data_IF_047685681744
#
_entry.id   IF_047685681744
#
_cell.length_a   1.000
_cell.length_b   1.000
_cell.length_c   1.000
_cell.angle_alpha   90.00
_cell.angle_beta   90.00
_cell.angle_gamma   90.00
#
_symmetry.space_group_name_H-M   'P 1'
#
loop_
_entity.id
_entity.type
_entity.pdbx_description
1 polymer ?
#
# COMPACT_ATOMS: atom_id res chain seq x y z
N UNK A 1 53.84 31.54 0.64
CA UNK A 1 52.42 32.26 -0.48
C UNK A 1 51.34 32.72 1.00
N UNK A 2 51.27 34.19 0.76
CA UNK A 2 50.16 34.81 1.57
C UNK A 2 49.10 34.97 0.84
N UNK A 3 47.91 35.39 1.21
CA UNK A 3 46.44 35.95 0.74
C UNK A 3 45.23 35.20 0.05
N UNK A 4 44.29 34.88 0.71
CA UNK A 4 43.26 35.67 1.21
C UNK A 4 41.88 34.60 1.91
N UNK A 5 41.87 34.54 2.69
CA UNK A 5 40.10 34.23 3.37
C UNK A 5 38.99 34.84 2.92
N UNK A 6 38.45 34.32 2.27
CA UNK A 6 37.04 35.04 1.74
C UNK A 6 35.73 34.79 2.72
N UNK A 7 35.27 35.39 3.64
CA UNK A 7 34.33 34.85 4.57
C UNK A 7 32.94 35.75 3.17
N UNK A 8 32.31 35.01 3.32
CA UNK A 8 30.84 35.21 2.17
C UNK A 8 29.79 35.25 3.07
N UNK A 9 29.18 35.94 3.62
CA UNK A 9 28.08 36.05 4.62
C UNK A 9 26.69 35.72 4.19
N UNK A 10 26.40 34.56 5.63
CA UNK A 10 24.54 34.13 5.17
C UNK A 10 23.77 35.08 5.77
N UNK A 11 22.28 35.38 4.58
CA UNK A 11 21.04 36.43 5.49
C UNK A 11 20.68 34.95 6.43
N UNK A 12 20.60 35.95 7.76
CA UNK A 12 19.62 35.53 8.39
C UNK A 12 17.98 36.08 7.90
N UNK A 13 16.95 35.79 8.01
CA UNK A 13 15.60 35.81 8.33
C UNK A 13 14.90 34.69 7.77
N UNK A 14 13.60 34.64 8.89
CA UNK A 14 12.89 35.04 10.19
C UNK A 14 11.69 34.04 10.36
N UNK A 15 12.08 33.58 11.36
CA UNK A 15 10.84 32.82 12.08
C UNK A 15 9.49 33.49 12.01
N UNK A 16 8.26 32.94 11.76
CA UNK A 16 6.98 33.61 11.82
C UNK A 16 6.00 32.46 12.26
N UNK A 17 5.90 32.43 13.60
CA UNK A 17 4.80 31.17 13.87
C UNK A 17 3.20 32.37 13.67
N UNK A 18 2.38 31.34 13.33
CA UNK A 18 1.16 31.68 13.46
C UNK A 18 0.19 30.61 14.03
N UNK A 19 0.24 30.79 15.22
CA UNK A 19 -1.01 30.05 16.22
C UNK A 19 -2.17 30.49 16.20
N UNK A 20 -3.38 29.73 15.01
CA UNK A 20 -4.40 29.59 16.01
C UNK A 20 -5.35 28.66 15.86
N UNK A 21 -6.10 28.79 17.54
CA UNK A 21 -6.37 27.39 18.17
C UNK A 21 -7.60 27.47 17.05
N UNK A 22 -8.59 26.22 17.13
CA UNK A 22 -9.54 25.80 16.78
C UNK A 22 -10.34 24.75 17.66
N UNK A 23 -11.57 24.87 18.51
CA UNK A 23 -12.20 24.26 18.91
C UNK A 23 -13.17 23.97 18.46
N UNK A 24 -13.62 22.79 18.34
CA UNK A 24 -14.86 22.40 18.11
C UNK A 24 -15.85 21.29 18.57
N UNK A 25 -16.77 21.68 19.20
CA UNK A 25 -17.74 20.65 19.99
C UNK A 25 -19.12 20.69 19.39
N UNK A 26 -19.06 19.28 18.53
CA UNK A 26 -20.58 19.13 18.11
C UNK A 26 -21.32 17.58 18.87
N UNK A 27 -22.42 18.32 19.60
CA UNK A 27 -23.19 17.35 19.81
C UNK A 27 -23.95 16.53 18.52
N UNK A 28 -24.54 15.42 18.94
CA UNK A 28 -25.10 14.51 18.17
C UNK A 28 -26.74 14.57 17.66
N UNK A 29 -27.30 13.81 16.71
CA UNK A 29 -28.48 13.49 16.95
C UNK A 29 -28.29 12.58 15.45
N UNK A 30 -29.52 11.30 15.09
CA UNK A 30 -30.83 11.30 14.96
C UNK A 30 -30.88 10.24 14.37
N UNK A 31 -32.12 9.53 14.84
CA UNK A 31 -32.75 8.42 14.20
C UNK A 31 -33.23 7.08 13.87
N UNK A 32 -34.28 7.15 15.00
CA UNK A 32 -35.36 6.01 15.10
C UNK A 32 -35.58 5.21 13.57
N UNK A 33 -35.77 3.94 13.31
CA UNK A 33 -37.22 3.67 12.78
C UNK A 33 -37.14 2.18 12.51
N UNK A 34 -37.99 1.54 13.53
CA UNK A 34 -38.50 0.29 13.24
C UNK A 34 -39.25 -0.22 11.87
N UNK A 35 -38.81 -1.70 11.86
CA UNK A 35 -39.85 -2.43 10.97
C UNK A 35 -39.39 -3.83 11.18
N UNK A 36 -40.09 -4.70 11.63
CA UNK A 36 -40.35 -5.95 11.69
C UNK A 36 -41.23 -6.27 10.49
N UNK A 37 -41.01 -7.38 9.79
CA UNK A 37 -42.06 -8.20 9.09
C UNK A 37 -41.19 -9.58 8.55
N UNK A 38 -41.34 -10.15 8.89
CA UNK A 38 -41.51 -12.40 8.66
C UNK A 38 -41.40 -12.40 7.22
N UNK A 39 -40.67 -14.00 7.53
CA UNK A 39 -41.00 -15.16 6.81
C UNK A 39 -41.49 -15.31 5.46
N UNK A 40 -40.48 -16.04 4.77
CA UNK A 40 -40.80 -17.53 4.54
C UNK A 40 -40.37 -18.10 4.04
N UNK A 41 -39.94 -19.98 4.07
CA UNK A 41 -38.47 -20.64 3.74
C UNK A 41 -39.27 -21.31 2.17
N UNK A 42 -37.77 -21.59 1.78
CA UNK A 42 -37.95 -22.47 0.66
C UNK A 42 -36.83 -23.21 0.68
N UNK A 43 -36.77 -24.64 1.00
CA UNK A 43 -35.64 -25.55 0.86
C UNK A 43 -35.94 -25.96 -0.28
N UNK A 44 -34.83 -26.36 -1.43
CA UNK A 44 -34.61 -27.45 -2.30
C UNK A 44 -33.14 -27.37 -1.79
N UNK A 45 -32.49 -28.98 -1.98
CA UNK A 45 -31.37 -29.26 -1.86
C UNK A 45 -30.34 -29.29 -3.28
N UNK A 46 -29.36 -28.98 -2.82
CA UNK A 46 -27.93 -28.64 -3.46
C UNK A 46 -26.74 -29.15 -3.03
N UNK A 47 -25.68 -30.20 -2.97
CA UNK A 47 -24.99 -30.55 -3.22
C UNK A 47 -24.29 -29.86 -2.45
N UNK A 48 -23.68 -30.34 -1.44
CA UNK A 48 -22.23 -29.89 -0.57
C UNK A 48 -21.15 -30.27 -1.08
N UNK A 49 -20.55 -29.07 -2.13
CA UNK A 49 -18.70 -29.26 -2.13
C UNK A 49 -18.62 -28.25 -0.69
N UNK A 50 -17.65 -29.10 -0.31
CA UNK A 50 -16.84 -28.63 1.26
C UNK A 50 -15.92 -27.07 0.44
N UNK A 51 -16.17 -26.35 0.21
CA UNK A 51 -15.81 -25.01 0.78
C UNK A 51 -14.99 -24.71 1.86
N UNK A 52 -13.84 -24.74 2.67
CA UNK A 52 -13.44 -24.41 3.93
C UNK A 52 -14.16 -22.41 3.99
N UNK A 53 -14.80 -22.66 4.56
CA UNK A 53 -15.01 -21.45 5.46
C UNK A 53 -13.46 -21.04 6.21
N UNK A 54 -13.50 -19.67 5.74
CA UNK A 54 -12.27 -18.63 6.98
C UNK A 54 -11.31 -17.53 6.53
N UNK A 55 -12.33 -16.44 6.02
CA UNK A 55 -11.93 -15.27 5.83
C UNK A 55 -12.85 -14.14 4.84
N UNK A 56 -13.36 -13.42 4.84
CA UNK A 56 -13.98 -12.37 4.32
C UNK A 56 -13.12 -11.92 3.87
N UNK A 57 -12.38 -11.71 2.60
CA UNK A 57 -10.42 -11.22 2.02
C UNK A 57 -10.66 -12.04 1.29
N UNK A 58 -10.85 -11.96 -0.62
CA UNK A 58 -10.66 -12.88 -1.51
C UNK A 58 -9.57 -11.94 -2.18
N UNK A 59 -9.19 -12.62 -3.01
CA UNK A 59 -7.69 -11.31 -3.88
C UNK A 59 -8.98 -10.46 -4.66
N UNK A 60 -8.55 -9.54 -4.93
CA UNK A 60 -9.06 -8.48 -5.52
C UNK A 60 -8.21 -7.89 -6.62
N UNK A 61 -7.26 -8.41 -6.68
CA UNK A 61 -6.15 -8.11 -8.18
C UNK A 61 -5.07 -8.93 -8.43
N UNK A 62 -4.79 -9.90 -9.29
CA UNK A 62 -3.57 -10.65 -9.73
C UNK A 62 -2.95 -10.06 -10.52
N UNK A 63 -1.51 -10.17 -11.20
CA UNK A 63 -0.76 -9.81 -11.89
C UNK A 63 0.24 -10.86 -12.32
N UNK A 64 0.94 -11.74 -13.29
CA UNK A 64 1.87 -12.31 -13.86
C UNK A 64 2.73 -11.43 -14.22
N UNK A 65 4.48 -11.62 -14.11
CA UNK A 65 5.45 -10.92 -14.61
C UNK A 65 6.71 -11.40 -13.98
N UNK A 66 7.84 -11.06 -14.93
CA UNK A 66 8.88 -11.98 -14.75
C UNK A 66 9.06 -13.00 -15.12
N UNK A 67 10.17 -14.02 -14.75
CA UNK A 67 10.10 -15.62 -15.06
C UNK A 67 9.27 -16.39 -14.67
N UNK A 68 8.37 -15.89 -14.60
CA UNK A 68 7.12 -16.94 -13.52
C UNK A 68 6.43 -16.31 -12.37
N UNK A 69 6.45 -15.17 -11.79
CA UNK A 69 6.04 -14.02 -10.82
C UNK A 69 4.51 -14.13 -10.58
N UNK A 70 4.10 -14.55 -9.64
CA UNK A 70 2.61 -14.48 -9.51
C UNK A 70 2.53 -13.51 -8.36
N UNK A 71 1.67 -12.04 -8.32
CA UNK A 71 1.65 -11.32 -7.48
C UNK A 71 0.19 -11.10 -7.30
N UNK A 72 -0.20 -11.56 -6.02
CA UNK A 72 -1.91 -11.26 -5.25
C UNK A 72 -2.02 -10.10 -4.56
N UNK A 73 -2.94 -9.70 -5.14
CA UNK A 73 -3.51 -8.32 -3.96
C UNK A 73 -4.79 -8.81 -3.47
N UNK A 74 -4.34 -8.72 -1.87
CA UNK A 74 -5.58 -9.24 -1.26
C UNK A 74 -6.70 -8.32 -0.32
N UNK A 75 -6.04 -7.37 0.21
CA UNK A 75 -6.47 -5.76 0.32
C UNK A 75 -5.47 -4.56 0.34
N UNK A 76 -6.44 -3.67 0.13
CA UNK A 76 -5.96 -1.93 -0.09
C UNK A 76 -6.97 -1.31 1.41
N UNK A 77 -6.45 -0.75 2.12
CA UNK A 77 -7.06 -0.84 3.44
C UNK A 77 -6.87 0.67 4.21
N UNK A 78 -7.71 2.22 3.54
CA UNK A 78 -7.46 2.97 4.45
C UNK A 78 -7.06 2.79 5.77
N UNK A 79 -6.12 3.45 6.56
CA UNK A 79 -6.06 3.29 7.70
C UNK A 79 -6.44 4.97 8.59
N UNK A 80 -6.98 5.03 9.91
CA UNK A 80 -6.98 6.33 10.69
C UNK A 80 -5.80 7.18 10.34
N UNK A 81 -4.54 6.79 10.51
CA UNK A 81 -3.28 7.05 10.82
C UNK A 81 -3.01 7.96 9.55
N UNK A 82 -3.50 8.02 8.39
CA UNK A 82 -3.63 8.53 6.78
C UNK A 82 -2.62 7.58 5.98
N UNK A 83 -2.43 6.91 6.01
CA UNK A 83 -2.09 5.76 5.22
C UNK A 83 -3.00 4.84 4.97
N UNK A 84 -2.77 4.15 3.79
CA UNK A 84 -3.43 3.40 3.24
C UNK A 84 -1.93 1.98 3.00
N UNK A 85 -2.75 0.61 3.67
CA UNK A 85 -2.10 -0.53 3.82
C UNK A 85 -2.39 -1.85 2.51
N UNK A 86 -1.69 -1.80 1.80
CA UNK A 86 -1.99 -2.98 0.87
C UNK A 86 -1.00 -4.19 0.79
N UNK A 87 -1.86 -5.37 1.15
CA UNK A 87 -1.36 -6.83 1.54
C UNK A 87 -1.60 -7.67 0.13
N UNK A 88 -0.84 -8.48 0.28
CA UNK A 88 -0.76 -9.94 -0.85
C UNK A 88 0.02 -10.76 -0.43
N UNK A 89 0.02 -11.89 -1.56
CA UNK A 89 0.93 -12.56 -1.43
C UNK A 89 1.42 -12.73 -2.89
N UNK A 90 3.16 -13.11 -3.17
CA UNK A 90 3.73 -13.24 -3.95
C UNK A 90 4.28 -14.98 -4.07
N UNK A 91 4.16 -15.46 -4.97
CA UNK A 91 4.87 -16.78 -5.36
C UNK A 91 5.10 -17.13 -6.87
N UNK A 92 6.51 -17.91 -6.27
CA UNK A 92 7.26 -18.19 -7.10
C UNK A 92 7.37 -18.84 -8.29
N UNK A 93 6.94 -19.33 -9.60
CA UNK A 93 6.76 -20.17 -9.97
C UNK A 93 7.38 -21.30 -10.90
N UNK A 94 8.72 -20.11 -10.65
CA UNK A 94 10.27 -20.78 -11.27
C UNK A 94 11.08 -21.69 -10.84
N UNK A 95 12.04 -22.14 -11.39
CA UNK A 95 12.95 -22.66 -10.99
C UNK A 95 13.92 -22.29 -10.17
N UNK A 96 14.22 -21.27 -9.32
CA UNK A 96 15.57 -20.20 -8.70
C UNK A 96 14.81 -19.81 -7.88
N UNK A 97 15.53 -18.73 -6.61
CA UNK A 97 15.47 -18.17 -5.95
C UNK A 97 14.92 -16.43 -6.53
N UNK A 98 13.92 -16.09 -6.83
CA UNK A 98 13.27 -15.06 -6.83
C UNK A 98 13.72 -13.78 -5.88
N UNK A 99 14.48 -13.00 -6.26
CA UNK A 99 14.97 -12.37 -5.24
C UNK A 99 14.54 -10.64 -5.62
N UNK A 100 13.28 -10.58 -5.98
CA UNK A 100 12.63 -9.29 -6.63
C UNK A 100 13.49 -7.82 -7.15
N UNK A 101 14.07 -8.58 -8.15
CA UNK A 101 14.88 -7.90 -8.52
C UNK A 101 14.18 -6.44 -9.45
N UNK A 102 14.90 -4.94 -9.26
CA UNK A 102 14.35 -3.96 -9.71
C UNK A 102 12.84 -3.20 -8.75
N UNK A 103 12.57 -4.24 -7.66
CA UNK A 103 11.71 -4.03 -6.98
C UNK A 103 11.89 -3.13 -5.89
N UNK A 104 12.90 -2.56 -5.47
CA UNK A 104 13.09 -1.68 -4.42
C UNK A 104 13.66 -0.31 -5.10
N UNK A 105 13.10 -0.23 -6.31
CA UNK A 105 12.98 1.23 -7.29
C UNK A 105 14.31 1.82 -8.04
N UNK A 106 14.21 2.74 -8.75
CA UNK A 106 15.41 3.82 -8.85
C UNK A 106 16.26 4.84 -8.18
N UNK A 107 16.23 4.88 -6.87
CA UNK A 107 16.04 5.71 -6.17
C UNK A 107 17.71 5.28 -5.49
N UNK A 108 18.41 5.84 -6.69
CA UNK A 108 20.05 5.07 -5.76
C UNK A 108 20.39 5.56 -4.43
N UNK A 109 20.16 6.49 -3.59
CA UNK A 109 19.95 6.66 -2.37
C UNK A 109 19.29 5.94 -1.43
N UNK A 110 18.38 5.22 -2.09
CA UNK A 110 17.24 4.41 -1.00
C UNK A 110 17.50 3.13 -1.30
N UNK A 111 17.77 2.67 -2.61
CA UNK A 111 18.02 1.73 -3.05
C UNK A 111 18.63 0.69 -2.38
N UNK A 112 19.84 0.96 -1.74
CA UNK A 112 20.78 0.04 -1.20
C UNK A 112 19.89 -0.45 0.59
N UNK A 113 19.42 0.19 0.99
CA UNK A 113 18.37 0.25 2.32
C UNK A 113 17.32 -0.77 2.09
N UNK A 114 16.85 -0.80 0.99
CA UNK A 114 15.54 -1.48 0.19
C UNK A 114 15.71 -2.51 -0.78
N UNK A 115 17.18 -2.94 -1.04
CA UNK A 115 17.39 -3.92 -1.76
C UNK A 115 16.25 -5.07 -1.34
N UNK A 116 15.79 -5.82 -2.53
CA UNK A 116 15.06 -7.04 -2.20
C UNK A 116 13.62 -6.79 -1.69
N UNK A 117 12.87 -5.87 -1.92
CA UNK A 117 11.85 -5.42 -1.18
C UNK A 117 10.70 -4.54 -2.25
N UNK A 118 8.97 -4.26 -1.65
CA UNK A 118 8.39 -3.68 -2.22
C UNK A 118 8.47 -2.08 -2.23
N UNK A 119 9.35 -1.44 -1.81
CA UNK A 119 9.99 0.00 -1.89
C UNK A 119 9.73 0.60 -3.29
N UNK A 120 9.86 0.20 -4.35
CA UNK A 120 9.55 0.68 -5.55
C UNK A 120 8.14 0.80 -6.53
N UNK A 121 7.16 -0.10 -4.78
CA UNK A 121 5.68 0.19 -5.25
C UNK A 121 5.36 1.41 -5.58
N UNK A 122 4.21 1.51 -5.93
CA UNK A 122 2.71 3.19 -6.09
C UNK A 122 1.68 2.57 -5.83
N UNK A 123 1.01 3.93 -5.90
CA UNK A 123 -0.33 3.52 -5.93
C UNK A 123 -0.56 4.87 -7.03
N UNK A 124 -1.10 4.59 -8.05
CA UNK A 124 -1.30 5.68 -9.07
C UNK A 124 -3.10 6.13 -8.87
N UNK A 125 -3.22 7.39 -8.37
CA UNK A 125 -4.66 8.08 -8.98
C UNK A 125 -4.70 8.85 -10.03
N UNK A 126 -5.19 7.90 -11.05
CA UNK A 126 -5.51 8.49 -12.18
C UNK A 126 -6.63 9.87 -12.35
N UNK A 127 -7.26 9.38 -11.68
CA UNK A 127 -8.93 10.56 -11.78
C UNK A 127 -8.20 12.15 -10.99
N UNK A 128 -7.10 12.06 -9.84
CA UNK A 128 -6.53 12.94 -8.96
C UNK A 128 -5.04 13.30 -10.02
N UNK A 129 -4.82 12.82 -10.53
CA UNK A 129 -3.71 12.45 -11.21
C UNK A 129 -2.48 12.72 -10.60
N UNK A 130 -2.33 11.84 -9.86
CA UNK A 130 -1.16 11.85 -8.43
C UNK A 130 -0.64 10.74 -8.12
N UNK A 131 0.53 10.62 -8.22
CA UNK A 131 1.28 8.89 -7.67
C UNK A 131 1.89 9.10 -6.26
N UNK A 132 1.49 8.00 -5.41
CA UNK A 132 1.79 7.85 -4.04
C UNK A 132 2.99 6.90 -3.75
N UNK A 133 4.43 7.25 -3.45
CA UNK A 133 4.90 6.29 -3.34
C UNK A 133 5.02 5.35 -1.98
N UNK A 134 6.03 4.72 -1.18
CA UNK A 134 6.00 3.58 -0.27
C UNK A 134 5.95 4.65 0.88
N UNK A 135 6.05 4.63 1.98
CA UNK A 135 6.03 5.79 3.19
C UNK A 135 7.37 4.73 4.07
N UNK A 136 8.37 5.67 4.46
CA UNK A 136 9.51 5.80 4.86
C UNK A 136 9.68 5.88 6.40
N UNK A 137 11.00 5.15 7.04
CA UNK A 137 11.14 5.61 8.57
C UNK A 137 12.08 6.38 8.28
N UNK A 138 12.46 7.19 10.04
CA UNK A 138 13.47 8.13 9.75
C UNK A 138 14.74 7.87 8.91
N UNK A 139 15.32 6.00 8.94
CA UNK A 139 16.17 5.64 8.43
C UNK A 139 16.55 5.60 6.91
N UNK A 140 15.04 5.69 6.20
CA UNK A 140 14.77 5.36 5.05
C UNK A 140 14.53 4.49 4.59
N UNK A 141 14.51 3.24 5.44
CA UNK A 141 13.85 1.89 4.86
C UNK A 141 12.23 1.93 4.76
N UNK A 142 11.85 1.77 3.72
CA UNK A 142 10.11 1.25 3.29
C UNK A 142 9.41 0.71 4.81
N UNK A 143 8.51 0.93 4.76
CA UNK A 143 7.26 0.50 5.35
C UNK A 143 6.50 -0.56 4.41
N UNK A 144 7.39 -1.58 4.14
CA UNK A 144 6.94 -2.28 3.41
C UNK A 144 7.85 -3.64 3.71
N UNK A 145 7.49 -5.22 3.42
CA UNK A 145 7.75 -6.46 3.23
C UNK A 145 9.35 -6.12 2.49
N UNK A 146 10.09 -7.06 2.87
CA UNK A 146 11.72 -7.50 2.53
C UNK A 146 12.05 -8.60 2.20
N UNK A 147 12.25 -9.09 0.63
CA UNK A 147 12.34 -10.43 0.67
C UNK A 147 14.19 -11.08 1.15
N UNK A 148 14.42 -10.73 2.29
CA UNK A 148 16.00 -11.00 2.63
C UNK A 148 16.60 -12.06 1.72
N UNK A 149 15.61 -13.35 2.08
CA UNK A 149 16.06 -14.31 1.75
C UNK A 149 15.86 -15.10 0.15
N UNK A 150 15.33 -14.07 -0.32
CA UNK A 150 14.21 -14.24 -1.88
C UNK A 150 13.15 -15.26 -1.38
N UNK A 151 12.58 -15.39 -2.14
CA UNK A 151 11.15 -16.45 -2.33
C UNK A 151 11.87 -17.72 -3.44
N UNK A 152 11.72 -19.09 -3.00
CA UNK A 152 11.90 -20.07 -2.75
C UNK A 152 11.33 -20.18 -4.39
N UNK A 153 11.46 -21.44 -5.33
CA UNK A 153 11.02 -21.91 -6.25
C UNK A 153 9.66 -22.89 -5.55
N UNK A 154 8.62 -22.40 -5.90
CA UNK A 154 7.12 -23.32 -5.65
C UNK A 154 6.82 -22.66 -4.41
N UNK A 155 7.69 -21.54 -3.30
CA UNK A 155 7.48 -20.75 -2.40
C UNK A 155 6.44 -19.96 -2.78
N UNK A 156 5.09 -19.72 -1.45
CA UNK A 156 4.21 -18.49 -1.50
C UNK A 156 5.08 -17.57 -0.21
N UNK A 157 4.98 -16.61 -0.34
CA UNK A 157 5.09 -15.35 1.16
C UNK A 157 4.00 -14.06 0.68
N UNK A 158 3.78 -13.99 2.27
CA UNK A 158 2.84 -12.96 2.32
C UNK A 158 3.51 -12.01 1.84
N UNK A 159 3.02 -10.64 1.36
CA UNK A 159 3.62 -9.38 1.32
C UNK A 159 3.00 -8.25 2.24
N UNK A 160 3.21 -6.87 2.26
CA UNK A 160 2.45 -5.62 2.78
C UNK A 160 3.71 -4.21 1.83
N UNK A 161 2.90 -3.49 1.66
CA UNK A 161 3.26 -2.18 1.88
C UNK A 161 2.49 -0.72 2.02
N UNK A 162 3.28 -0.05 2.65
CA UNK A 162 2.25 1.58 3.03
C UNK A 162 2.18 2.34 2.36
N UNK A 163 1.46 3.33 1.68
CA UNK A 163 1.57 4.31 1.08
C UNK A 163 0.88 5.78 1.95
N UNK A 164 1.01 6.79 1.64
CA UNK A 164 0.23 7.80 1.99
C UNK A 164 -1.21 7.73 1.66
N UNK A 165 -2.48 8.26 2.46
CA UNK A 165 -3.47 7.72 2.07
C UNK A 165 -3.86 9.18 1.00
N UNK A 166 -4.37 8.37 -0.53
CA UNK A 166 -5.13 9.06 -1.24
C UNK A 166 -6.45 10.20 -0.54
N UNK A 167 -6.81 11.18 -1.56
CA UNK A 167 -7.83 11.78 -0.84
C UNK A 167 -8.84 10.73 -0.49
N UNK A 168 -9.93 11.02 0.43
CA UNK A 168 -10.81 10.14 0.96
C UNK A 168 -12.13 10.08 0.05
N UNK A 169 -12.33 10.99 -1.16
CA UNK A 169 -12.82 10.43 -2.06
C UNK A 169 -12.42 9.60 -3.45
N UNK A 170 -10.92 8.97 -3.09
CA UNK A 170 -10.64 8.48 -3.78
C UNK A 170 -10.56 5.94 -3.76
N UNK A 171 -11.59 6.02 -4.20
CA UNK A 171 -11.88 4.52 -3.88
C UNK A 171 -11.37 3.91 -4.73
N UNK A 172 -10.80 4.13 -5.59
CA UNK A 172 -9.74 3.32 -6.82
C UNK A 172 -8.45 3.80 -6.91
N UNK A 173 -7.47 3.05 -7.85
CA UNK A 173 -6.22 3.20 -7.86
C UNK A 173 -5.42 1.86 -8.53
N UNK A 174 -4.24 2.57 -9.41
CA UNK A 174 -3.60 1.20 -9.93
C UNK A 174 -2.47 1.14 -9.17
N UNK A 175 -2.10 -0.23 -8.43
CA UNK A 175 -1.35 -0.44 -7.80
C UNK A 175 0.05 -0.54 -8.94
N UNK A 176 1.58 -0.60 -8.63
CA UNK A 176 2.37 -0.86 -9.29
C UNK A 176 3.31 -1.01 -8.96
N UNK A 177 3.94 -1.67 -9.28
CA UNK A 177 5.55 -2.61 -9.27
C UNK A 177 6.96 -2.87 -9.89
N UNK A 178 8.08 -2.62 -10.31
CA UNK A 178 8.95 -2.91 -10.72
C UNK A 178 8.08 -3.27 -12.53
N UNK A 179 8.28 -3.92 -13.09
CA UNK A 179 8.03 -4.91 -14.54
C UNK A 179 6.19 -5.45 -14.22
N UNK A 180 6.00 -5.70 -13.78
CA UNK A 180 4.84 -6.03 -13.19
C UNK A 180 3.82 -5.19 -13.83
N UNK A 181 2.77 -5.94 -14.77
CA UNK A 181 1.71 -4.56 -15.26
C UNK A 181 0.87 -4.17 -14.21
N UNK A 182 0.29 -2.84 -14.29
CA UNK A 182 -0.45 -2.41 -13.43
C UNK A 182 -1.78 -2.71 -12.98
N UNK A 183 -1.94 -3.16 -11.78
CA UNK A 183 -2.91 -4.24 -10.91
C UNK A 183 -4.22 -2.32 -10.60
N UNK A 184 -5.32 -2.88 -11.06
CA UNK A 184 -6.50 -1.53 -10.60
C UNK A 184 -7.12 -2.42 -9.54
N UNK A 185 -6.80 -1.53 -8.13
CA UNK A 185 -7.47 -2.21 -6.54
C UNK A 185 -8.78 -1.00 -6.76
N UNK A 186 -9.12 -1.74 -5.52
CA UNK A 186 -10.30 -0.69 -4.95
C UNK A 186 -9.51 -0.17 -3.40
N UNK A 187 -10.01 0.51 -2.93
CA UNK A 187 -9.63 1.17 -1.06
C UNK A 187 -10.83 0.84 -0.92
N UNK A 188 -10.59 0.14 0.46
CA UNK A 188 -11.79 0.26 1.48
C UNK A 188 -11.22 0.44 2.96
N UNK A 189 -12.23 1.06 3.40
CA UNK A 189 -11.89 1.64 4.66
C UNK A 189 -11.04 0.06 6.02
N UNK A 190 -10.26 0.53 6.64
CA UNK A 190 -9.70 -0.63 7.69
C UNK A 190 -10.06 -0.40 8.74
#
# INVERSE_FOLDING_TARGET
MIFQHSRKSRPRMAVAALATGLLLMTAGCSGDDGGKSDADSSTAPGQKEDKPDGQNGGVIAEVKGGESITLTIDSAKREEGGFVTVTGKVTNGGSGIFSAPGWAGDESELSLKNDSSMAGAKLVDKKGKKRYYILRDTEGRCLCTRFTKGVKSGDTMTWYAQFPSPPENTAKVDFQIADMPPASIEISEG
#
